data_IF_921325908697
#
_entry.id   IF_921325908697
#
_cell.length_a   1.000
_cell.length_b   1.000
_cell.length_c   1.000
_cell.angle_alpha   90.00
_cell.angle_beta   90.00
_cell.angle_gamma   90.00
#
_symmetry.space_group_name_H-M   'P 1'
#
loop_
_entity.id
_entity.type
_entity.pdbx_description
1 polymer ?
#
# COMPACT_ATOMS: atom_id res chain seq x y z
N UNK A 1 7.41 4.36 -1.80
CA UNK A 1 5.98 5.20 -1.34
C UNK A 1 5.15 3.91 -0.81
N UNK A 2 5.59 2.66 -0.44
CA UNK A 2 4.74 1.55 0.29
C UNK A 2 5.11 1.17 1.61
N UNK A 3 7.05 1.98 1.82
CA UNK A 3 7.54 2.05 3.11
C UNK A 3 6.88 3.17 3.73
N UNK A 4 6.56 4.19 2.84
CA UNK A 4 6.48 4.96 3.56
C UNK A 4 4.89 5.05 3.95
N UNK A 5 3.90 4.48 3.61
CA UNK A 5 2.59 4.46 3.22
C UNK A 5 2.63 3.32 4.66
N UNK A 6 3.19 2.64 5.03
CA UNK A 6 3.02 1.59 6.14
C UNK A 6 3.87 2.54 7.53
N UNK A 7 4.46 2.80 6.89
CA UNK A 7 5.68 3.98 8.06
C UNK A 7 4.69 5.15 8.52
N UNK A 8 4.12 5.75 7.44
CA UNK A 8 2.85 6.47 7.93
C UNK A 8 1.55 5.94 9.16
N UNK A 9 1.45 5.07 8.37
CA UNK A 9 0.54 4.27 9.59
C UNK A 9 0.57 4.34 10.43
N UNK A 10 1.96 3.48 10.94
CA UNK A 10 2.79 3.21 11.84
C UNK A 10 2.73 4.02 12.79
N UNK A 11 3.44 4.96 13.01
CA UNK A 11 3.82 6.57 13.09
C UNK A 11 2.38 7.56 13.87
N UNK A 12 1.08 7.35 13.12
CA UNK A 12 -0.02 7.45 14.01
C UNK A 12 -0.83 6.58 14.60
N UNK A 13 -0.70 5.40 14.07
CA UNK A 13 -1.17 4.83 15.66
C UNK A 13 -0.20 4.63 16.53
N UNK A 14 1.29 4.88 17.18
CA UNK A 14 1.66 5.38 17.90
C UNK A 14 1.73 6.68 18.47
N UNK A 15 1.56 7.35 17.35
CA UNK A 15 0.99 8.60 17.99
C UNK A 15 -0.46 8.74 18.81
N UNK A 16 -1.17 8.12 18.45
CA UNK A 16 -2.61 7.62 19.00
C UNK A 16 -2.68 6.67 20.54
N UNK A 17 -2.03 5.71 20.38
CA UNK A 17 -1.38 5.25 21.11
C UNK A 17 -0.65 5.58 22.29
N UNK A 18 0.26 7.01 22.30
CA UNK A 18 0.71 8.02 23.09
C UNK A 18 2.53 7.31 23.32
N UNK A 19 2.69 6.40 22.22
CA UNK A 19 4.08 5.60 22.58
C UNK A 19 5.07 6.71 21.94
N UNK A 20 6.24 6.78 22.41
CA UNK A 20 7.55 7.88 22.04
C UNK A 20 8.53 6.99 21.91
N UNK A 21 9.30 7.29 21.02
CA UNK A 21 11.02 6.74 20.99
C UNK A 21 10.82 4.60 20.96
N UNK A 22 11.91 4.78 22.02
CA UNK A 22 12.08 2.75 21.56
C UNK A 22 10.93 2.37 22.59
N UNK A 23 9.80 2.71 23.29
CA UNK A 23 8.81 2.36 23.71
C UNK A 23 7.63 2.40 23.11
N UNK A 24 7.89 2.64 21.57
CA UNK A 24 6.55 2.81 21.00
C UNK A 24 5.70 1.04 20.59
N UNK A 25 4.88 1.21 20.98
CA UNK A 25 4.22 0.08 21.21
C UNK A 25 3.64 -0.20 19.75
N UNK A 26 3.85 0.02 19.00
CA UNK A 26 3.42 -0.74 17.20
C UNK A 26 5.00 0.10 16.61
N UNK A 27 5.52 -1.47 15.75
CA UNK A 27 6.44 -1.69 15.11
C UNK A 27 6.41 -2.31 13.66
N UNK A 28 7.18 -2.06 13.15
CA UNK A 28 6.80 -2.87 11.39
C UNK A 28 7.49 -3.82 11.45
N UNK A 29 7.03 -4.78 11.09
CA UNK A 29 7.66 -6.57 11.05
C UNK A 29 7.59 -7.31 10.33
N UNK A 30 8.04 -8.79 10.46
CA UNK A 30 7.38 -10.25 9.89
C UNK A 30 7.21 -10.43 11.41
N UNK A 31 5.74 -10.81 11.60
CA UNK A 31 5.36 -11.76 12.74
C UNK A 31 5.75 -12.87 13.15
N UNK A 32 5.86 -13.55 11.63
CA UNK A 32 6.70 -14.85 11.97
C UNK A 32 8.18 -15.29 12.49
N UNK A 33 9.08 -13.98 12.25
CA UNK A 33 10.26 -13.78 12.78
C UNK A 33 10.03 -13.16 14.24
N UNK A 34 9.37 -12.28 14.70
CA UNK A 34 8.82 -11.65 15.98
C UNK A 34 8.20 -12.02 16.90
N UNK A 35 7.21 -13.39 16.38
CA UNK A 35 6.95 -14.10 17.73
C UNK A 35 8.27 -15.27 18.26
N UNK A 36 8.76 -15.44 17.99
CA UNK A 36 9.92 -16.35 18.59
C UNK A 36 11.39 -15.62 19.44
N UNK A 37 11.17 -14.75 19.34
CA UNK A 37 12.07 -13.46 20.32
C UNK A 37 11.56 -13.08 21.52
N UNK A 38 12.03 -13.30 22.15
CA UNK A 38 12.47 -13.20 23.75
C UNK A 38 12.38 -11.47 23.93
N UNK A 39 12.96 -10.46 22.67
CA UNK A 39 13.04 -9.25 23.14
C UNK A 39 12.19 -8.43 23.45
N UNK A 40 11.97 -7.47 23.44
CA UNK A 40 11.44 -6.15 24.11
C UNK A 40 10.17 -6.08 22.87
N UNK A 41 10.58 -6.60 21.78
CA UNK A 41 9.52 -6.44 20.03
C UNK A 41 8.41 -7.42 20.22
N UNK A 42 8.86 -8.20 21.53
CA UNK A 42 7.65 -9.53 21.66
C UNK A 42 6.71 -8.94 22.09
N UNK A 43 6.27 -7.73 22.66
CA UNK A 43 5.31 -7.16 23.73
C UNK A 43 4.68 -5.44 22.96
N UNK A 44 4.68 -5.92 21.24
CA UNK A 44 3.78 -4.95 20.50
C UNK A 44 2.97 -5.36 19.73
N UNK A 45 2.22 -4.30 19.13
CA UNK A 45 1.45 -4.52 18.11
C UNK A 45 2.57 -4.34 16.94
N UNK A 46 2.94 -5.26 16.34
CA UNK A 46 3.58 -5.66 14.64
C UNK A 46 2.60 -5.82 13.62
N UNK A 47 2.81 -4.69 12.79
CA UNK A 47 2.33 -4.18 11.26
C UNK A 47 3.02 -5.28 9.93
N UNK A 48 2.88 -5.97 9.74
CA UNK A 48 3.24 -6.96 8.75
C UNK A 48 2.26 -6.90 6.92
N UNK A 49 2.98 -7.03 6.38
CA UNK A 49 2.57 -6.74 4.96
C UNK A 49 2.43 -8.28 4.14
N UNK A 50 1.24 -8.77 4.37
CA UNK A 50 1.01 -10.23 4.00
C UNK A 50 0.27 -10.45 3.00
N UNK A 51 -0.13 -9.10 1.88
CA UNK A 51 0.17 -9.24 0.16
C UNK A 51 -0.11 -7.85 -0.29
N UNK A 52 0.04 -7.76 -1.62
CA UNK A 52 0.25 -7.01 -2.49
C UNK A 52 -1.07 -7.39 -3.58
N UNK A 53 -2.15 -5.91 -3.83
CA UNK A 53 -2.39 -6.38 -5.19
C UNK A 53 -2.70 -4.92 -6.00
N UNK A 54 -2.35 -5.27 -7.16
CA UNK A 54 -2.51 -4.25 -8.10
C UNK A 54 -3.83 -3.62 -8.68
N UNK A 55 -4.60 -2.49 -8.56
CA UNK A 55 -5.89 -1.99 -9.03
C UNK A 55 -6.07 -1.98 -10.11
N UNK A 56 -6.30 -3.12 -11.00
CA UNK A 56 -6.56 -3.22 -12.37
C UNK A 56 -7.83 -2.05 -13.43
N UNK A 57 -8.68 -1.77 -12.35
CA UNK A 57 -9.66 -0.90 -12.85
C UNK A 57 -9.20 0.46 -13.78
N UNK A 58 -7.94 1.34 -13.68
CA UNK A 58 -7.75 2.22 -14.07
C UNK A 58 -6.87 1.73 -14.97
N UNK A 59 -6.42 1.12 -15.72
CA UNK A 59 -6.13 0.47 -16.82
C UNK A 59 -6.70 0.79 -18.62
N UNK A 60 -7.79 1.40 -18.61
CA UNK A 60 -8.69 2.11 -19.29
C UNK A 60 -8.40 3.38 -20.36
N UNK A 61 -7.13 4.14 -19.72
CA UNK A 61 -7.04 5.54 -20.56
C UNK A 61 -6.15 5.13 -21.42
N UNK A 62 -5.41 6.48 -22.02
CA UNK A 62 -4.28 6.21 -23.22
C UNK A 62 -3.27 6.84 -22.31
N UNK A 63 -1.94 5.43 -22.83
CA UNK A 63 -0.16 5.45 -22.82
C UNK A 63 0.46 6.92 -22.56
N UNK A 64 -0.06 7.96 -23.01
CA UNK A 64 0.63 9.18 -23.73
C UNK A 64 -0.40 10.37 -23.32
N UNK A 65 0.51 11.72 -22.83
CA UNK A 65 -0.14 12.37 -22.62
C UNK A 65 0.01 13.90 -23.37
N UNK A 66 -0.50 14.86 -24.25
CA UNK A 66 0.10 16.19 -24.64
C UNK A 66 -0.04 16.89 -23.97
N UNK A 67 1.64 17.30 -24.09
CA UNK A 67 2.42 18.44 -23.22
C UNK A 67 2.80 19.33 -24.24
N UNK A 68 2.58 20.78 -24.18
CA UNK A 68 3.09 21.91 -25.28
C UNK A 68 3.72 21.41 -26.67
N UNK A 69 2.01 20.57 -27.44
CA UNK A 69 1.78 20.11 -28.54
C UNK A 69 2.31 18.97 -28.60
N UNK A 70 3.63 18.17 -27.71
CA UNK A 70 4.23 17.33 -28.35
C UNK A 70 3.46 15.94 -27.47
N UNK A 71 3.34 14.51 -28.07
CA UNK A 71 2.94 13.40 -27.69
C UNK A 71 4.25 13.17 -26.80
N UNK A 72 3.59 12.83 -25.15
CA UNK A 72 4.95 12.37 -24.43
C UNK A 72 4.22 11.32 -23.66
N UNK A 73 5.22 10.06 -24.24
CA UNK A 73 4.83 8.76 -23.60
C UNK A 73 5.25 8.52 -22.37
N UNK A 74 4.48 8.05 -21.07
CA UNK A 74 4.35 7.84 -19.70
C UNK A 74 4.14 6.95 -19.22
N UNK A 75 4.40 6.10 -18.43
CA UNK A 75 3.99 5.24 -17.76
C UNK A 75 2.73 5.30 -16.81
N UNK A 76 1.97 4.82 -16.10
CA UNK A 76 0.24 4.91 -15.92
C UNK A 76 0.70 4.99 -14.34
N UNK A 77 0.11 5.39 -13.79
CA UNK A 77 -0.21 5.72 -12.07
C UNK A 77 -0.52 4.43 -11.68
N UNK A 78 0.54 3.54 -11.14
CA UNK A 78 0.11 2.32 -10.19
C UNK A 78 -1.24 2.52 -9.14
N UNK A 79 -2.04 1.64 -9.06
CA UNK A 79 -2.60 2.10 -7.78
C UNK A 79 -2.46 0.32 -7.09
N UNK A 80 -2.64 0.17 -5.85
CA UNK A 80 -1.95 -1.01 -4.84
C UNK A 80 -2.84 -1.15 -3.82
N UNK A 81 -3.24 -2.35 -3.59
CA UNK A 81 -3.93 -2.45 -2.31
C UNK A 81 -2.75 -3.49 -1.53
N UNK A 82 -2.48 -2.77 -0.44
CA UNK A 82 -1.61 -3.87 0.84
C UNK A 82 -2.57 -3.99 1.85
N UNK A 83 -2.48 -5.42 1.97
CA UNK A 83 -3.10 -6.26 3.03
C UNK A 83 -1.97 -6.19 4.48
N UNK A 84 -2.38 -4.87 5.55
CA UNK A 84 -1.64 -4.83 6.30
C UNK A 84 -2.22 -5.62 8.00
N UNK A 85 -1.78 -6.79 7.92
CA UNK A 85 -1.61 -7.93 8.93
C UNK A 85 -1.83 -6.65 10.61
N UNK A 86 -2.44 -6.96 11.29
CA UNK A 86 -1.67 -5.95 12.78
C UNK A 86 -2.30 -6.99 13.77
N UNK A 87 -0.76 -7.49 14.64
CA UNK A 87 -0.64 -8.62 15.14
C UNK A 87 -0.56 -8.21 16.53
N UNK A 88 -1.42 -8.43 18.08
CA UNK A 88 -1.02 -7.92 18.69
C UNK A 88 -0.23 -9.19 19.57
N UNK A 89 0.76 -9.35 19.51
CA UNK A 89 1.93 -10.29 20.15
C UNK A 89 2.61 -9.53 21.71
N UNK A 90 1.37 -9.27 22.51
CA UNK A 90 1.52 -8.80 24.26
C UNK A 90 1.59 -9.96 25.30
N UNK A 91 2.27 -10.48 26.17
CA UNK A 91 2.80 -11.32 27.20
C UNK A 91 1.29 -11.80 27.62
N UNK A 92 0.44 -11.07 27.55
CA UNK A 92 -0.93 -11.26 28.28
C UNK A 92 -1.49 -10.97 27.13
N UNK A 93 -2.72 -12.57 27.14
CA UNK A 93 -3.88 -12.34 25.81
C UNK A 93 -4.96 -11.41 25.97
N UNK A 94 -5.18 -11.06 27.39
CA UNK A 94 -6.62 -10.14 27.58
C UNK A 94 -5.76 -8.70 26.96
N UNK A 95 -5.03 -8.30 27.23
CA UNK A 95 -4.18 -7.08 27.15
C UNK A 95 -4.11 -7.42 25.10
N UNK A 96 -3.59 -8.45 24.50
CA UNK A 96 -3.63 -8.31 23.24
C UNK A 96 -5.15 -7.94 22.57
N UNK A 97 -5.91 -8.82 23.42
CA UNK A 97 -7.37 -8.46 22.80
C UNK A 97 -7.86 -6.82 22.27
N UNK A 98 -7.32 -6.10 24.07
CA UNK A 98 -7.59 -4.81 24.21
C UNK A 98 -6.97 -3.83 23.27
N UNK A 99 -5.84 -4.33 22.63
CA UNK A 99 -4.91 -3.33 22.10
C UNK A 99 -5.34 -3.52 20.76
N UNK A 100 -6.21 -4.77 20.44
CA UNK A 100 -6.94 -4.85 18.83
C UNK A 100 -7.97 -4.07 19.19
N UNK A 101 -8.55 -4.08 19.99
CA UNK A 101 -9.76 -3.36 20.19
C UNK A 101 -9.23 -1.64 20.07
N UNK A 102 -8.22 -1.23 20.35
CA UNK A 102 -7.57 0.38 20.14
C UNK A 102 -7.62 0.57 18.89
N UNK A 103 -6.69 -0.58 18.36
CA UNK A 103 -6.32 -0.58 16.71
C UNK A 103 -7.30 -0.34 15.99
N UNK A 104 -8.50 -1.07 16.40
CA UNK A 104 -10.11 -0.84 15.39
C UNK A 104 -10.59 0.61 15.63
N UNK A 105 -10.53 1.01 17.05
CA UNK A 105 -11.19 2.22 17.63
C UNK A 105 -10.35 3.52 16.56
N UNK A 106 -9.30 3.40 16.72
CA UNK A 106 -8.18 4.45 15.82
C UNK A 106 -8.03 4.53 14.60
N UNK A 107 -9.02 3.88 13.86
CA UNK A 107 -9.27 3.03 12.62
C UNK A 107 -10.40 3.81 11.70
N UNK A 108 -11.48 2.98 13.09
CA UNK A 108 -12.81 3.60 13.06
C UNK A 108 -12.87 5.24 13.07
N UNK A 109 -12.24 6.13 13.77
CA UNK A 109 -12.11 7.42 14.08
C UNK A 109 -11.46 8.11 13.04
N UNK A 110 -10.83 7.66 11.95
CA UNK A 110 -9.87 7.80 11.18
C UNK A 110 -8.90 6.72 10.38
N UNK A 111 -9.94 6.79 9.29
CA UNK A 111 -9.20 5.81 8.03
C UNK A 111 -8.62 6.60 6.77
N UNK A 112 -8.88 8.07 6.33
CA UNK A 112 -8.04 8.53 5.37
C UNK A 112 -6.65 9.41 5.64
N UNK A 113 -5.59 8.81 5.80
CA UNK A 113 -4.56 9.50 5.76
C UNK A 113 -3.85 10.15 4.69
N UNK A 114 -3.50 11.62 4.64
CA UNK A 114 -2.66 12.44 3.95
C UNK A 114 -1.28 13.02 4.73
N UNK A 115 -0.25 13.56 4.29
CA UNK A 115 0.61 14.39 4.82
C UNK A 115 0.16 15.40 5.04
N UNK A 116 -1.08 16.41 4.65
CA UNK A 116 -1.85 17.50 5.02
C UNK A 116 -2.26 17.24 6.69
N UNK A 117 -3.28 16.38 6.48
CA UNK A 117 -3.89 15.58 7.86
C UNK A 117 -2.83 14.99 9.12
N UNK A 118 -1.79 14.63 8.79
CA UNK A 118 -1.55 13.18 9.17
C UNK A 118 0.31 14.07 10.38
N UNK A 119 0.06 14.54 11.59
CA UNK A 119 1.79 14.50 12.18
C UNK A 119 2.06 13.44 12.24
N UNK A 120 3.36 13.86 12.40
CA UNK A 120 4.62 13.04 12.90
C UNK A 120 4.98 12.07 11.59
N UNK A 121 5.35 13.11 10.69
CA UNK A 121 5.96 12.53 8.79
C UNK A 121 7.44 11.93 9.73
N UNK A 122 7.84 11.55 10.77
CA UNK A 122 9.26 10.97 11.02
C UNK A 122 9.73 9.68 10.12
N UNK A 123 10.91 10.18 9.40
CA UNK A 123 11.40 8.46 8.50
C UNK A 123 11.02 8.38 7.14
N UNK A 124 9.76 9.28 6.75
CA UNK A 124 9.81 8.95 5.24
C UNK A 124 10.83 9.47 4.73
N UNK A 125 10.75 8.79 3.22
CA UNK A 125 11.70 8.93 2.15
C UNK A 125 11.14 9.70 1.33
N UNK A 126 10.03 9.98 1.12
CA UNK A 126 9.46 10.76 -0.17
C UNK A 126 10.08 12.23 -0.30
N UNK A 127 10.22 12.70 -1.35
CA UNK A 127 10.26 13.63 -1.55
C UNK A 127 9.52 15.43 -1.53
N UNK A 128 9.01 16.06 -0.99
CA UNK A 128 8.07 17.26 -1.42
C UNK A 128 7.08 17.40 -2.52
N UNK A 129 7.25 16.55 -3.79
CA UNK A 129 6.56 16.30 -4.74
C UNK A 129 5.56 15.14 -4.77
N UNK A 130 6.62 14.18 -3.91
CA UNK A 130 5.44 13.12 -4.08
C UNK A 130 4.34 12.75 -2.96
N UNK A 131 4.77 13.74 -1.96
CA UNK A 131 4.44 14.35 -0.76
C UNK A 131 2.70 14.57 -1.13
N UNK A 132 2.77 15.26 -1.88
CA UNK A 132 1.57 16.33 -3.08
C UNK A 132 0.34 15.31 -3.32
N UNK A 133 0.38 14.32 -3.59
CA UNK A 133 -0.33 13.05 -4.43
C UNK A 133 -0.54 12.00 -3.31
N UNK A 134 0.30 12.17 -1.95
CA UNK A 134 0.52 10.72 -0.93
C UNK A 134 -1.16 10.59 -0.29
N UNK A 135 -1.54 9.76 -0.36
CA UNK A 135 -3.11 8.93 -0.02
C UNK A 135 -3.11 7.90 0.74
N UNK A 136 -3.40 7.48 1.71
CA UNK A 136 -3.34 6.03 2.60
C UNK A 136 -4.78 6.07 3.07
N UNK A 137 -5.73 5.11 2.57
CA UNK A 137 -6.96 4.79 2.83
C UNK A 137 -7.14 3.60 3.60
N UNK A 138 -7.54 3.04 4.75
CA UNK A 138 -7.77 2.14 5.45
C UNK A 138 -9.17 1.48 5.26
N UNK A 139 -9.39 -0.10 5.38
CA UNK A 139 -10.33 -0.41 4.98
C UNK A 139 -10.42 -1.57 6.37
N UNK A 140 -11.20 -1.99 6.55
CA UNK A 140 -11.09 -3.28 7.74
C UNK A 140 -11.45 -4.69 6.72
N UNK A 141 -10.26 -5.08 6.64
CA UNK A 141 -10.74 -6.70 5.48
C UNK A 141 -11.20 -8.17 6.27
N UNK A 142 -11.98 -8.35 6.49
CA UNK A 142 -12.41 -9.81 7.04
C UNK A 142 -12.24 -11.51 6.38
N UNK A 143 -11.29 -11.74 6.64
CA UNK A 143 -10.84 -13.32 6.68
C UNK A 143 -11.59 -14.33 6.74
N UNK A 144 -11.82 -15.01 5.85
CA UNK A 144 -13.06 -16.45 6.11
C UNK A 144 -11.98 -17.77 6.83
N UNK A 145 -12.70 -18.49 7.76
CA UNK A 145 -11.74 -19.33 8.78
C UNK A 145 -10.34 -20.35 7.88
N UNK A 146 -11.29 -20.46 6.56
CA UNK A 146 -9.88 -21.77 5.71
C UNK A 146 -8.95 -19.99 5.55
N UNK A 147 -8.61 -19.18 5.15
CA UNK A 147 -8.02 -17.98 4.34
C UNK A 147 -7.46 -17.82 6.21
N UNK A 148 -7.72 -17.60 6.69
CA UNK A 148 -6.97 -17.84 7.86
C UNK A 148 -5.87 -18.33 8.65
N UNK A 149 -6.84 -19.72 8.41
CA UNK A 149 -5.65 -20.97 8.42
C UNK A 149 -4.18 -21.16 7.39
N UNK A 150 -5.25 -20.87 6.33
CA UNK A 150 -3.77 -20.29 5.33
C UNK A 150 -2.82 -19.45 5.34
N UNK A 151 -3.23 -18.53 6.05
CA UNK A 151 -2.47 -16.95 6.40
C UNK A 151 -1.68 -17.48 7.47
N UNK A 152 -1.79 -18.17 8.57
CA UNK A 152 -1.17 -18.28 9.80
C UNK A 152 -0.18 -19.57 9.75
N UNK A 153 -0.56 -20.33 8.70
CA UNK A 153 -0.08 -21.55 8.20
C UNK A 153 1.50 -21.06 7.63
N UNK A 154 1.29 -20.18 6.77
CA UNK A 154 2.45 -19.96 6.38
C UNK A 154 3.53 -18.97 7.00
N UNK A 155 2.86 -18.13 8.07
CA UNK A 155 3.36 -17.40 8.84
C UNK A 155 4.06 -18.36 10.30
N UNK A 156 4.18 -19.56 10.10
CA UNK A 156 4.93 -20.38 10.84
C UNK A 156 3.91 -21.17 12.19
N UNK A 157 2.38 -21.01 11.98
CA UNK A 157 1.16 -21.22 12.36
C UNK A 157 0.79 -20.87 13.93
N UNK A 158 1.63 -20.22 14.51
CA UNK A 158 1.14 -19.47 16.16
C UNK A 158 0.60 -18.25 15.61
N UNK A 159 -1.27 -18.80 15.83
CA UNK A 159 -1.78 -17.01 15.60
C UNK A 159 -1.82 -16.63 17.00
N UNK A 160 -2.17 -15.09 17.13
CA UNK A 160 -1.75 -14.19 17.84
C UNK A 160 -3.30 -13.28 17.34
N UNK A 161 -4.16 -12.60 18.59
CA UNK A 161 -5.17 -11.60 18.33
C UNK A 161 -4.73 -11.17 17.11
N UNK A 162 -5.61 -10.90 15.86
CA UNK A 162 -4.97 -10.09 15.15
C UNK A 162 -6.31 -9.11 14.29
N UNK A 163 -5.74 -8.32 13.30
CA UNK A 163 -6.87 -7.51 12.20
C UNK A 163 -6.25 -7.31 11.10
N UNK A 164 -7.00 -7.52 10.04
CA UNK A 164 -6.38 -6.98 8.59
C UNK A 164 -7.13 -6.28 8.11
N UNK A 165 -6.10 -5.12 7.77
CA UNK A 165 -6.57 -3.97 6.82
C UNK A 165 -6.25 -4.20 5.36
N UNK A 166 -6.78 -3.76 4.44
CA UNK A 166 -7.10 -3.35 3.45
C UNK A 166 -6.56 -2.05 3.40
N UNK A 167 -5.28 -1.56 2.69
CA UNK A 167 -4.98 -0.45 2.32
C UNK A 167 -4.77 0.31 1.38
N UNK A 168 -5.64 1.33 0.30
CA UNK A 168 -5.81 2.05 -0.86
C UNK A 168 -4.28 2.87 -0.88
N UNK A 169 -3.35 2.60 -1.61
CA UNK A 169 -2.62 3.56 -1.79
C UNK A 169 -2.17 3.74 -3.14
N UNK A 170 -2.35 5.22 -3.48
CA UNK A 170 -2.53 6.13 -4.38
C UNK A 170 -1.10 6.34 -4.52
N UNK A 171 -0.52 5.94 -5.69
CA UNK A 171 0.84 6.29 -6.40
C UNK A 171 0.81 7.03 -7.34
N UNK A 172 2.19 8.05 -7.33
CA UNK A 172 2.33 9.08 -8.22
C UNK A 172 3.15 8.50 -9.83
N UNK A 173 2.62 8.81 -10.46
CA UNK A 173 3.97 7.70 -11.71
C UNK A 173 5.18 8.39 -11.62
N UNK A 174 5.90 7.15 -11.77
CA UNK A 174 7.55 7.86 -12.06
C UNK A 174 7.88 8.29 -13.49
N UNK A 175 8.15 9.55 -13.19
CA UNK A 175 8.48 10.75 -13.87
C UNK A 175 9.04 10.47 -15.32
N UNK A 176 9.77 9.29 -15.90
CA UNK A 176 10.48 8.87 -16.69
C UNK A 176 9.54 9.07 -17.91
N UNK A 177 9.64 9.84 -19.09
CA UNK A 177 9.56 10.13 -20.46
C UNK A 177 10.24 9.21 -21.07
N UNK A 178 9.11 7.80 -21.48
CA UNK A 178 9.56 6.95 -22.23
C UNK A 178 10.69 7.24 -23.80
N UNK A 179 9.28 8.57 -24.28
CA UNK A 179 9.57 9.05 -25.18
C UNK A 179 9.01 10.37 -25.68
N UNK A 180 9.41 11.72 -26.58
CA UNK A 180 8.53 12.60 -26.79
C UNK A 180 8.58 12.80 -28.36
N UNK A 181 7.58 13.16 -29.11
CA UNK A 181 7.38 13.44 -30.63
C UNK A 181 6.44 14.00 -30.64
N UNK A 182 6.68 14.52 -32.23
CA UNK A 182 5.49 15.60 -32.43
C UNK A 182 4.27 14.43 -32.87
N UNK A 183 2.81 14.92 -32.94
CA UNK A 183 1.47 14.19 -33.24
C UNK A 183 1.67 13.84 -34.55
N UNK A 184 1.62 12.39 -34.77
CA UNK A 184 1.43 11.61 -35.76
C UNK A 184 0.02 12.70 -36.64
N UNK A 185 0.51 12.97 -37.59
CA UNK A 185 -0.85 13.63 -38.38
C UNK A 185 -1.18 13.07 -39.61
N UNK A 186 -0.46 11.91 -39.83
CA UNK A 186 -0.77 11.33 -41.49
C UNK A 186 -0.76 10.29 -41.53
N UNK A 187 -1.81 9.24 -42.02
CA UNK A 187 -1.50 8.23 -42.36
C UNK A 187 -1.29 7.40 -43.59
N UNK A 188 -0.35 6.88 -44.17
CA UNK A 188 -0.71 6.52 -45.52
C UNK A 188 -0.72 4.85 -45.75
N UNK A 189 -2.12 4.66 -45.87
CA UNK A 189 -2.18 3.12 -46.49
C UNK A 189 -1.95 2.87 -48.09
N UNK A 190 -0.79 1.85 -47.89
CA UNK A 190 -0.59 1.44 -49.66
C UNK A 190 -1.61 -0.22 -49.45
N UNK A 191 -2.40 -0.03 -50.56
CA UNK A 191 -3.47 -0.99 -50.37
C UNK A 191 -2.86 -1.64 -52.03
N UNK A 192 -1.99 -3.05 -52.15
CA UNK A 192 -1.53 -3.49 -53.04
C UNK A 192 -2.68 -4.37 -53.77
N UNK A 193 -3.76 -3.49 -53.99
CA UNK A 193 -4.90 -4.68 -54.55
C UNK A 193 -4.00 -4.98 -56.03
N UNK A 194 -3.47 -6.13 -56.80
CA UNK A 194 -3.29 -6.50 -57.93
C UNK A 194 -4.61 -7.92 -58.21
N UNK A 195 -5.72 -7.08 -58.65
CA UNK A 195 -6.59 -7.87 -59.14
C UNK A 195 -6.04 -8.16 -60.68
N UNK A 196 -5.24 -9.48 -61.22
CA UNK A 196 -5.08 -10.09 -62.26
C UNK A 196 -6.24 -10.56 -63.03
N UNK A 197 -7.15 -9.63 -63.62
CA UNK A 197 -7.74 -10.37 -64.64
C UNK A 197 -7.33 -10.68 -65.95
N UNK A 198 -7.23 -12.08 -66.33
CA UNK A 198 -6.94 -12.58 -67.59
C UNK A 198 -7.19 -14.00 -68.19
N UNK A 199 -8.61 -14.09 -68.36
CA UNK A 199 -9.06 -15.02 -69.75
C UNK A 199 -9.09 -16.28 -69.13
#
# INVERSE_FOLDING_TARGET
MIFDATQLVVNQLNAHLKGTGTDSPVTLGNISQLIEETTSDSKKVIVTLVNLEEEAALKNGPHHRIKDGKVVYENRPVQVYLYLLFSANLANYSDSLKRIGSVIEFFQGKNVFTVRNSPHLDGLTLSPEELGGFRVTLELFSLTFEQINHLWGSLGGKQVPFVLYRVRLVTLTAKEILSSGPPITDVSLSTKTSYTYAS
#
